data_IF_276771866175
#
_entry.id   IF_276771866175
#
_cell.length_a   1.000
_cell.length_b   1.000
_cell.length_c   1.000
_cell.angle_alpha   90.00
_cell.angle_beta   90.00
_cell.angle_gamma   90.00
#
_symmetry.space_group_name_H-M   'P 1'
#
loop_
_entity.id
_entity.type
_entity.pdbx_description
1 polymer ?
#
# COMPACT_ATOMS: atom_id res chain seq x y z
N UNK A 1 14.29 -10.13 0.63
CA UNK A 1 13.28 -10.57 2.06
C UNK A 1 13.59 -9.58 2.92
N UNK A 2 12.85 -8.39 3.18
CA UNK A 2 12.71 -7.74 4.16
C UNK A 2 12.15 -8.12 5.21
N UNK A 3 12.18 -8.45 6.87
CA UNK A 3 12.24 -8.76 7.80
C UNK A 3 10.77 -8.06 8.43
N UNK A 4 9.69 -8.46 8.29
CA UNK A 4 7.99 -7.96 8.56
C UNK A 4 8.07 -7.65 9.96
N UNK A 5 9.50 -6.72 10.55
CA UNK A 5 9.34 -6.53 12.08
C UNK A 5 9.71 -5.10 12.09
N UNK A 6 9.61 -4.03 10.76
CA UNK A 6 9.94 -2.66 11.06
C UNK A 6 8.88 -2.06 10.16
N UNK A 7 8.09 -1.12 10.92
CA UNK A 7 7.11 -0.47 9.96
C UNK A 7 7.28 0.69 8.77
N UNK A 8 7.27 0.11 7.66
CA UNK A 8 7.62 0.83 6.12
C UNK A 8 6.61 1.90 5.70
N UNK A 9 7.14 3.29 5.11
CA UNK A 9 5.83 3.93 4.77
C UNK A 9 6.75 4.64 3.53
N UNK A 10 6.08 5.11 2.62
CA UNK A 10 6.73 6.11 1.19
C UNK A 10 5.65 7.12 1.13
N UNK A 11 6.26 8.03 0.93
CA UNK A 11 5.61 9.50 0.53
C UNK A 11 5.26 9.04 -1.21
N UNK A 12 4.19 9.60 -1.57
CA UNK A 12 3.40 9.52 -3.16
C UNK A 12 3.28 10.87 -3.19
N UNK A 13 2.81 11.60 -4.86
CA UNK A 13 2.66 12.70 -4.95
C UNK A 13 0.67 13.00 -4.39
N UNK A 14 0.36 11.83 -4.23
CA UNK A 14 -1.36 11.88 -3.61
C UNK A 14 -1.60 11.47 -2.70
N UNK A 15 -0.80 10.86 -1.65
CA UNK A 15 -0.93 10.72 -0.72
C UNK A 15 0.31 9.61 0.37
N UNK A 16 -0.03 8.68 0.78
CA UNK A 16 0.97 8.33 1.42
C UNK A 16 0.31 6.32 1.82
N UNK A 17 1.70 5.31 1.67
CA UNK A 17 1.34 4.05 1.77
C UNK A 17 1.94 3.80 2.87
N UNK A 18 1.65 2.75 3.50
CA UNK A 18 2.48 2.12 4.58
C UNK A 18 1.65 1.10 5.34
N UNK A 19 2.94 0.26 5.32
CA UNK A 19 2.82 -1.34 6.28
C UNK A 19 3.42 -1.41 7.73
N UNK A 20 2.65 -1.82 8.61
CA UNK A 20 2.22 -1.57 9.37
C UNK A 20 2.64 -3.59 10.04
N UNK A 21 4.18 -4.48 10.69
CA UNK A 21 4.00 -5.27 10.81
C UNK A 21 2.99 -5.52 12.18
N UNK A 22 2.27 -6.45 11.78
CA UNK A 22 1.34 -7.70 13.14
C UNK A 22 2.36 -8.39 13.68
N UNK A 23 2.63 -9.75 12.32
CA UNK A 23 3.25 -10.49 13.03
C UNK A 23 4.61 -11.15 11.85
N UNK A 24 4.76 -12.30 11.59
CA UNK A 24 6.14 -12.44 10.92
C UNK A 24 5.50 -12.62 9.13
N UNK A 25 4.23 -12.95 9.10
CA UNK A 25 3.38 -12.86 7.88
C UNK A 25 2.14 -12.13 7.39
N UNK A 26 1.96 -11.25 8.94
CA UNK A 26 0.73 -10.17 8.13
C UNK A 26 1.30 -8.76 8.95
N UNK A 27 0.67 -7.84 7.74
CA UNK A 27 0.47 -6.28 8.55
C UNK A 27 -0.82 -5.81 7.72
N UNK A 28 -0.86 -4.79 8.40
CA UNK A 28 -1.50 -3.32 7.99
C UNK A 28 -1.64 -2.79 7.19
N UNK A 29 -2.24 -2.85 6.59
CA UNK A 29 -2.01 -1.54 5.00
C UNK A 29 -2.73 0.05 5.46
N UNK A 30 -1.99 0.98 5.10
CA UNK A 30 -2.46 1.88 5.36
C UNK A 30 -2.09 2.62 4.30
N UNK A 31 -2.72 3.39 3.46
CA UNK A 31 -2.81 3.63 2.09
C UNK A 31 -4.18 4.93 2.10
N UNK A 32 -3.18 5.82 2.28
CA UNK A 32 -4.23 7.47 2.08
C UNK A 32 -4.01 7.79 1.01
N UNK A 33 -4.96 8.27 -0.09
CA UNK A 33 -5.19 8.76 -0.86
C UNK A 33 -5.98 10.22 -1.25
N UNK A 34 -6.14 10.95 -2.51
CA UNK A 34 -7.24 11.72 -2.32
C UNK A 34 -9.02 10.30 -2.83
N UNK A 35 -9.94 11.24 -2.05
CA UNK A 35 -11.46 10.66 -1.71
C UNK A 35 -11.79 10.04 -3.33
N UNK A 36 -11.70 10.51 -4.78
CA UNK A 36 -12.12 10.13 -5.56
C UNK A 36 -11.08 8.76 -6.27
N UNK A 37 -9.74 8.76 -5.53
CA UNK A 37 -8.82 7.61 -5.83
C UNK A 37 -9.11 6.64 -5.05
N UNK A 38 -9.27 7.04 -3.83
CA UNK A 38 -9.53 6.05 -2.60
C UNK A 38 -11.04 5.39 -3.14
N UNK A 39 -12.07 5.73 -3.65
CA UNK A 39 -13.61 4.97 -4.23
C UNK A 39 -12.83 4.48 -5.23
N UNK A 40 -12.23 4.52 -6.29
CA UNK A 40 -11.82 3.69 -7.28
C UNK A 40 -11.11 2.18 -6.97
N UNK A 41 -9.86 2.41 -5.76
CA UNK A 41 -9.34 1.68 -5.36
C UNK A 41 -10.46 0.23 -4.43
N UNK A 42 -11.31 0.96 -3.95
CA UNK A 42 -12.81 0.59 -3.07
C UNK A 42 -13.41 -0.79 -4.08
N UNK A 43 -13.05 -0.42 -5.31
CA UNK A 43 -13.99 -1.16 -6.21
C UNK A 43 -13.02 -1.88 -7.10
N UNK A 44 -11.68 -2.35 -7.11
CA UNK A 44 -10.91 -2.87 -7.93
C UNK A 44 -11.28 -4.61 -7.97
N UNK A 45 -11.25 -5.68 -8.27
CA UNK A 45 -11.12 -6.49 -8.34
C UNK A 45 -9.78 -7.10 -7.29
N UNK A 46 -9.41 -8.23 -6.67
CA UNK A 46 -8.43 -8.29 -5.65
C UNK A 46 -6.95 -8.08 -6.23
N UNK A 47 -6.98 -9.13 -7.32
CA UNK A 47 -5.77 -9.08 -8.45
C UNK A 47 -5.56 -7.60 -8.56
N UNK A 48 -6.24 -6.64 -9.20
CA UNK A 48 -5.96 -5.26 -9.55
C UNK A 48 -6.00 -4.54 -8.66
N UNK A 49 -6.28 -4.53 -7.21
CA UNK A 49 -5.60 -4.11 -6.32
C UNK A 49 -4.51 -4.64 -5.55
N UNK A 50 -4.21 -5.63 -5.93
CA UNK A 50 -2.67 -5.88 -5.02
C UNK A 50 -1.44 -5.81 -6.51
N UNK A 51 -2.00 -5.29 -7.49
CA UNK A 51 -1.20 -5.08 -8.65
C UNK A 51 -0.74 -3.38 -8.54
N UNK A 52 -1.90 -2.54 -8.35
CA UNK A 52 -1.80 -1.16 -7.83
C UNK A 52 -1.11 -0.99 -6.80
N UNK A 53 -1.34 -1.51 -5.72
CA UNK A 53 -0.50 -1.47 -4.77
C UNK A 53 1.55 -1.66 -5.17
N UNK A 54 1.69 -2.68 -5.52
CA UNK A 54 2.23 -3.27 -5.44
C UNK A 54 3.48 -2.03 -6.66
N UNK A 55 2.71 -1.79 -7.37
CA UNK A 55 3.38 -0.36 -8.10
C UNK A 55 3.57 0.47 -7.48
N UNK A 56 3.04 0.86 -6.66
CA UNK A 56 3.23 2.06 -5.48
C UNK A 56 4.29 1.64 -4.62
N UNK A 57 4.35 0.30 -4.23
CA UNK A 57 5.74 0.11 -3.60
C UNK A 57 7.01 0.24 -4.16
N UNK A 58 6.97 -0.39 -5.29
CA UNK A 58 8.31 -1.00 -6.28
C UNK A 58 8.72 0.34 -6.80
N UNK A 59 8.11 1.23 -7.27
CA UNK A 59 8.02 2.05 -8.68
C UNK A 59 8.40 3.04 -8.35
N UNK A 60 9.72 3.90 -8.86
CA UNK A 60 10.48 4.82 -8.12
C UNK A 60 9.66 6.20 -8.97
N UNK A 61 8.56 6.18 -9.53
CA UNK A 61 7.95 7.01 -10.28
C UNK A 61 7.52 8.58 -9.13
#
# INVERSE_FOLDING_TARGET
>A
PTDNTVAWQRFLPHGVVALLPLDTEHSSLVWTLRTDLADKLMRLEEDSFVDALNQTMVSDQ
#
